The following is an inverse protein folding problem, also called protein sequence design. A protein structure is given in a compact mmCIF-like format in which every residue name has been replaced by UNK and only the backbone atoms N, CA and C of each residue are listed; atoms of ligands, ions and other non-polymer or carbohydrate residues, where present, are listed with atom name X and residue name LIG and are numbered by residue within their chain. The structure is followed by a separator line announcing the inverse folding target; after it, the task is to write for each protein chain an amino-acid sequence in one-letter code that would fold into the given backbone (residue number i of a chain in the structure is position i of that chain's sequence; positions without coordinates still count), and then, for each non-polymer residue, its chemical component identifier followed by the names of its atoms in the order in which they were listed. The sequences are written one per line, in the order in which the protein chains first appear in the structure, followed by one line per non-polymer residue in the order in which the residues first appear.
data_IF_330317832905
#
_entry.id   IF_330317832905
#
_cell.length_a   1.000
_cell.length_b   1.000
_cell.length_c   1.000
_cell.angle_alpha   90.00
_cell.angle_beta   90.00
_cell.angle_gamma   90.00
#
_symmetry.space_group_name_H-M   'P 1'
#
loop_
_entity.id
_entity.type
_entity.pdbx_description
1 polymer ?
#
# COMPACT_ATOMS: atom_id res chain seq x y z
N UNK A 1 -15.52 1.34 6.68
CA UNK A 1 -14.85 2.11 7.65
C UNK A 1 -13.68 1.09 7.28
N UNK A 2 -12.77 2.03 7.79
CA UNK A 2 -11.28 1.06 7.17
C UNK A 2 -9.97 1.11 9.03
N UNK A 3 -9.54 0.84 9.36
CA UNK A 3 -9.02 0.82 10.49
C UNK A 3 -7.19 0.22 10.64
N UNK A 4 -6.02 1.22 10.55
CA UNK A 4 -5.08 0.45 10.33
C UNK A 4 -4.01 0.77 11.38
N UNK A 5 -3.87 0.26 11.90
CA UNK A 5 -3.09 -0.49 12.91
C UNK A 5 -1.34 -0.47 12.61
N UNK A 6 -0.41 0.37 13.75
CA UNK A 6 0.93 0.03 13.65
C UNK A 6 1.22 -0.72 14.98
N UNK A 7 1.78 -2.27 14.86
CA UNK A 7 1.91 -3.18 16.10
C UNK A 7 3.78 -3.18 16.01
N UNK A 8 3.88 -2.37 17.46
CA UNK A 8 5.11 -3.01 18.18
C UNK A 8 5.14 -4.18 18.52
N UNK A 9 6.35 -4.60 19.09
CA UNK A 9 7.22 -5.46 19.61
C UNK A 9 7.20 -5.58 20.99
N UNK A 10 6.33 -6.20 22.25
CA UNK A 10 6.75 -6.17 23.79
C UNK A 10 7.76 -6.21 23.68
N UNK A 11 8.92 -5.66 24.70
CA UNK A 11 10.12 -6.67 25.69
C UNK A 11 9.64 -7.16 26.68
N UNK A 12 8.62 -8.33 26.95
CA UNK A 12 8.67 -9.14 27.80
C UNK A 12 8.35 -10.18 27.99
N UNK A 13 9.33 -11.50 27.97
CA UNK A 13 9.20 -12.75 28.91
C UNK A 13 8.59 -13.65 27.32
N UNK A 14 8.46 -13.19 26.19
CA UNK A 14 8.01 -14.22 24.73
C UNK A 14 9.42 -14.67 23.87
N UNK A 15 10.09 -16.01 24.58
CA UNK A 15 11.27 -16.10 23.65
C UNK A 15 10.42 -16.59 21.85
N UNK A 16 10.59 -15.41 20.97
CA UNK A 16 10.27 -16.09 19.54
C UNK A 16 11.82 -17.00 19.41
N UNK A 17 12.74 -16.28 19.07
CA UNK A 17 14.12 -16.54 18.39
C UNK A 17 15.35 -16.33 18.68
N UNK A 18 16.15 -16.83 19.36
CA UNK A 18 17.60 -15.51 19.41
C UNK A 18 18.46 -15.98 18.40
N UNK A 19 18.53 -15.00 17.40
CA UNK A 19 19.39 -15.46 16.17
C UNK A 19 20.94 -14.55 16.21
N UNK A 20 21.22 -15.03 17.42
CA UNK A 20 22.58 -14.75 17.62
C UNK A 20 23.37 -14.07 18.57
N UNK A 21 24.50 -13.54 18.63
CA UNK A 21 24.86 -12.24 19.51
C UNK A 21 25.01 -11.04 18.81
N UNK A 22 24.38 -9.68 19.35
CA UNK A 22 24.72 -8.45 18.86
C UNK A 22 25.74 -7.93 19.05
N UNK A 23 26.86 -7.32 18.56
CA UNK A 23 27.39 -6.22 19.04
C UNK A 23 27.32 -4.90 18.29
N UNK A 24 27.82 -3.65 18.23
CA UNK A 24 27.43 -2.02 17.56
C UNK A 24 29.41 -2.09 17.62
N UNK A 25 29.94 -1.82 16.63
CA UNK A 25 31.55 -1.25 16.17
C UNK A 25 31.20 0.00 15.78
N UNK A 26 31.72 1.10 16.61
CA UNK A 26 32.05 2.63 15.95
C UNK A 26 33.67 2.66 15.71
N UNK A 27 34.07 2.61 13.79
CA UNK A 27 35.54 2.88 13.72
C UNK A 27 36.54 1.72 14.40
N UNK A 28 37.20 1.78 15.43
CA UNK A 28 37.70 1.12 16.13
C UNK A 28 37.15 0.63 17.83
N UNK A 29 36.33 0.66 18.08
CA UNK A 29 35.58 0.68 18.94
C UNK A 29 34.92 -0.35 18.92
N UNK A 30 34.21 -1.29 19.68
CA UNK A 30 33.79 -2.70 19.89
C UNK A 30 32.76 -2.53 21.35
N UNK A 31 31.51 -2.88 21.09
CA UNK A 31 30.97 -2.62 22.55
C UNK A 31 30.91 -4.49 22.49
N UNK A 32 30.22 -4.41 24.17
CA UNK A 32 30.08 -6.39 25.01
C UNK A 32 29.19 -6.49 23.57
N UNK A 33 29.48 -7.92 23.52
CA UNK A 33 28.28 -8.95 22.50
C UNK A 33 27.37 -9.02 23.63
N UNK A 34 25.72 -8.53 23.19
CA UNK A 34 24.21 -8.77 23.52
C UNK A 34 23.58 -9.93 22.84
N UNK A 35 22.91 -10.70 23.82
CA UNK A 35 22.10 -12.02 23.14
C UNK A 35 20.73 -11.17 23.35
N UNK A 36 19.82 -11.15 22.42
CA UNK A 36 19.23 -10.52 22.76
C UNK A 36 18.08 -11.68 23.01
N UNK A 37 16.97 -11.51 23.75
CA UNK A 37 16.32 -12.91 24.34
C UNK A 37 15.13 -12.66 23.34
N UNK A 38 14.41 -11.74 22.79
CA UNK A 38 13.49 -11.50 21.98
C UNK A 38 13.41 -10.90 20.77
N UNK A 39 12.58 -10.63 19.96
CA UNK A 39 12.79 -10.24 18.29
C UNK A 39 14.02 -10.89 17.44
N UNK A 40 13.61 -10.65 16.21
CA UNK A 40 14.66 -11.11 15.31
C UNK A 40 15.23 -9.81 14.44
N UNK A 41 16.76 -10.29 14.54
CA UNK A 41 17.46 -8.75 14.21
C UNK A 41 17.50 -8.49 13.07
N UNK A 42 17.53 -6.72 12.73
CA UNK A 42 17.22 -5.68 12.17
C UNK A 42 18.24 -5.89 10.73
N UNK A 43 17.38 -6.55 9.86
CA UNK A 43 19.00 -6.75 8.46
C UNK A 43 18.92 -8.28 8.47
N UNK A 44 18.04 -9.34 9.10
CA UNK A 44 18.51 -10.78 8.70
C UNK A 44 17.45 -10.80 8.00
N UNK A 45 17.78 -11.66 6.99
CA UNK A 45 17.16 -12.67 5.87
C UNK A 45 16.02 -13.17 6.19
N UNK A 46 15.92 -14.07 7.49
CA UNK A 46 14.50 -14.32 8.05
C UNK A 46 13.79 -14.08 8.75
N UNK A 47 14.06 -12.85 9.57
CA UNK A 47 12.89 -11.69 9.89
C UNK A 47 11.88 -11.50 10.02
N UNK A 48 11.78 -11.52 8.31
CA UNK A 48 10.09 -10.96 7.55
C UNK A 48 9.96 -12.22 7.65
N UNK A 49 10.24 -13.33 7.38
CA UNK A 49 9.88 -14.38 7.24
C UNK A 49 9.19 -14.82 8.39
N UNK A 50 9.73 -14.86 9.28
CA UNK A 50 9.05 -15.59 10.46
C UNK A 50 8.32 -14.55 11.61
N UNK A 51 8.54 -13.02 11.10
CA UNK A 51 7.33 -12.19 11.30
C UNK A 51 6.25 -12.65 10.79
N UNK A 52 6.19 -12.96 10.01
CA UNK A 52 5.08 -13.48 8.67
C UNK A 52 4.76 -14.77 9.30
N UNK A 53 5.46 -15.71 9.63
CA UNK A 53 4.50 -17.03 10.51
C UNK A 53 4.19 -16.72 11.46
N UNK A 54 4.81 -15.68 12.36
CA UNK A 54 4.66 -14.97 13.63
C UNK A 54 2.95 -15.05 14.11
N UNK A 55 2.39 -14.01 13.19
CA UNK A 55 0.92 -13.35 13.11
C UNK A 55 0.38 -14.30 11.97
N UNK A 56 1.16 -15.12 11.74
CA UNK A 56 0.02 -15.82 10.42
C UNK A 56 -1.60 -16.14 11.13
N UNK A 57 -1.59 -16.64 12.32
CA UNK A 57 -3.06 -16.81 12.86
C UNK A 57 -3.69 -16.13 13.34
N UNK A 58 -3.44 -14.62 12.96
CA UNK A 58 -3.84 -13.44 13.45
C UNK A 58 -4.73 -13.04 12.19
N UNK A 59 -6.22 -13.84 12.43
CA UNK A 59 -7.24 -13.61 11.15
C UNK A 59 -8.74 -13.15 11.86
N UNK A 60 -9.06 -12.17 10.92
CA UNK A 60 -10.42 -12.08 11.40
C UNK A 60 -11.10 -13.72 11.55
N UNK A 61 -11.97 -12.98 12.62
CA UNK A 61 -13.51 -14.21 13.04
C UNK A 61 -14.87 -14.25 12.41
N UNK A 62 -14.76 -12.62 12.02
CA UNK A 62 -16.37 -12.21 11.24
C UNK A 62 -15.67 -12.28 9.84
N UNK A 63 -16.61 -12.70 8.77
CA UNK A 63 -16.34 -13.11 7.49
C UNK A 63 -16.51 -11.74 6.83
N UNK A 64 -17.41 -10.31 7.63
CA UNK A 64 -18.02 -9.16 6.82
C UNK A 64 -17.02 -8.64 7.12
N UNK A 65 -15.28 -8.89 7.82
CA UNK A 65 -14.06 -7.88 8.21
C UNK A 65 -13.78 -8.76 7.55
N UNK A 66 -12.40 -7.60 7.10
CA UNK A 66 -11.64 -8.30 6.43
C UNK A 66 -9.63 -8.06 7.47
N UNK A 67 -8.95 -8.34 7.70
CA UNK A 67 -7.56 -8.03 7.73
C UNK A 67 -6.85 -8.18 6.85
N UNK A 68 -5.46 -7.22 6.62
CA UNK A 68 -4.77 -7.06 5.96
C UNK A 68 -3.25 -6.99 6.44
N UNK A 69 -3.20 -7.93 6.39
CA UNK A 69 -1.38 -7.85 7.16
C UNK A 69 -0.01 -7.54 6.25
N UNK A 70 0.88 -6.24 6.27
CA UNK A 70 1.84 -6.22 5.88
C UNK A 70 3.27 -6.00 6.95
N UNK A 71 3.70 -7.16 6.56
CA UNK A 71 4.74 -6.90 7.82
C UNK A 71 4.18 -6.32 9.22
N UNK A 72 4.72 -5.42 9.89
CA UNK A 72 3.96 -4.89 11.00
C UNK A 72 3.18 -4.20 11.24
N UNK A 73 2.29 -3.49 9.51
CA UNK A 73 1.15 -2.81 9.60
C UNK A 73 0.02 -3.50 9.66
N UNK A 74 -1.36 -3.80 10.27
CA UNK A 74 -2.52 -4.24 10.32
C UNK A 74 -3.53 -3.52 9.85
N UNK A 75 -4.25 -3.51 8.81
CA UNK A 75 -5.46 -2.95 8.68
C UNK A 75 -6.90 -3.62 8.57
N UNK A 76 -7.84 -3.59 9.31
CA UNK A 76 -9.03 -3.85 9.57
C UNK A 76 -9.91 -3.39 8.74
N UNK A 77 -10.57 -3.66 8.28
CA UNK A 77 -11.33 -3.06 7.07
C UNK A 77 -12.78 -3.89 7.80
N UNK A 78 -14.02 -2.93 7.97
CA UNK A 78 -15.34 -3.67 8.58
C UNK A 78 -16.20 -2.97 7.68
N UNK A 79 -17.19 -3.31 7.11
CA UNK A 79 -18.46 -3.06 6.52
C UNK A 79 -19.94 -2.97 7.17
N UNK A 80 -20.28 -1.46 7.39
CA UNK A 80 -21.36 -0.97 7.98
C UNK A 80 -22.51 -0.94 7.46
N UNK A 81 -23.50 -1.53 7.75
CA UNK A 81 -24.56 -1.86 7.70
C UNK A 81 -25.92 -1.11 8.27
N UNK A 82 -26.77 -0.35 8.25
CA UNK A 82 -27.72 0.11 8.62
C UNK A 82 -27.32 0.90 9.80
N UNK A 83 -26.15 1.55 10.02
CA UNK A 83 -25.42 2.04 10.88
C UNK A 83 -24.98 1.53 12.10
N UNK A 84 -24.87 -0.19 11.98
CA UNK A 84 -24.08 -1.39 12.48
C UNK A 84 -22.83 -1.32 12.41
N UNK A 85 -22.29 -1.18 13.38
CA UNK A 85 -19.99 -0.95 13.02
C UNK A 85 -19.72 -2.18 14.41
N UNK A 86 -20.48 -2.82 14.63
CA UNK A 86 -20.52 -4.33 15.65
C UNK A 86 -19.45 -4.80 15.36
N UNK A 87 -19.57 -5.85 14.31
CA UNK A 87 -18.58 -6.69 13.56
C UNK A 87 -17.94 -5.78 13.66
N UNK A 88 -17.14 -4.71 12.70
CA UNK A 88 -15.79 -4.05 13.13
C UNK A 88 -15.24 -3.59 14.09
N UNK A 89 -15.95 -2.91 15.25
CA UNK A 89 -15.79 -2.95 16.62
C UNK A 89 -15.15 -4.07 17.35
N UNK A 90 -15.67 -5.28 17.59
CA UNK A 90 -15.78 -6.45 17.83
C UNK A 90 -14.51 -6.90 17.00
N UNK A 91 -13.80 -6.93 16.39
CA UNK A 91 -13.00 -6.92 15.54
C UNK A 91 -11.98 -6.32 16.35
N UNK A 92 -11.48 -4.95 16.32
CA UNK A 92 -10.65 -4.72 17.04
C UNK A 92 -10.19 -4.55 18.14
N UNK A 93 -11.27 -5.01 19.07
CA UNK A 93 -11.19 -4.99 20.34
C UNK A 93 -10.48 -7.28 20.68
N UNK A 94 -10.71 -7.75 19.46
CA UNK A 94 -10.25 -9.02 19.20
C UNK A 94 -8.38 -8.23 19.17
N UNK A 95 -8.72 -7.82 17.89
CA UNK A 95 -7.12 -7.51 17.41
C UNK A 95 -6.21 -7.15 18.57
N UNK A 96 -6.32 -6.43 20.01
CA UNK A 96 -6.06 -5.38 20.69
C UNK A 96 -5.81 -7.02 21.57
N UNK A 97 -6.69 -7.23 21.81
CA UNK A 97 -6.90 -8.88 23.02
C UNK A 97 -5.63 -9.61 22.50
N UNK A 98 -5.64 -10.19 20.92
CA UNK A 98 -4.62 -10.64 20.08
C UNK A 98 -3.51 -10.99 20.18
N UNK A 99 -3.23 -9.24 20.46
CA UNK A 99 -1.87 -8.76 20.27
C UNK A 99 -1.05 -8.55 21.65
N UNK A 100 -1.95 -8.68 22.70
CA UNK A 100 -1.64 -8.51 23.99
C UNK A 100 -0.99 -10.15 24.37
N UNK A 101 -1.99 -11.31 23.95
CA UNK A 101 -1.91 -12.27 24.30
C UNK A 101 -0.47 -12.99 23.12
N UNK A 102 -0.22 -12.07 22.09
CA UNK A 102 1.16 -12.41 21.89
C UNK A 102 2.18 -11.52 21.36
N UNK A 103 2.30 -11.17 22.93
CA UNK A 103 3.25 -9.94 23.23
C UNK A 103 3.80 -8.98 21.85
N UNK A 104 2.51 -8.52 21.44
CA UNK A 104 2.47 -7.03 20.30
C UNK A 104 1.69 -6.10 21.04
N UNK A 105 2.47 -4.94 21.44
CA UNK A 105 2.05 -3.50 21.82
C UNK A 105 1.13 -2.91 20.08
N UNK A 106 0.07 -2.59 20.42
CA UNK A 106 -0.50 -1.72 19.60
C UNK A 106 -0.08 -0.10 19.63
N UNK A 107 0.63 0.48 18.66
CA UNK A 107 0.91 2.28 18.71
C UNK A 107 -0.21 2.41 18.64
N UNK A 108 -0.58 3.05 19.41
CA UNK A 108 -2.22 3.78 19.35
C UNK A 108 -1.99 5.09 18.80
N UNK A 109 -1.24 5.79 19.01
CA UNK A 109 -0.49 6.81 18.73
C UNK A 109 0.01 6.78 17.19
N UNK A 110 0.27 6.09 16.47
CA UNK A 110 0.12 6.04 15.10
C UNK A 110 -1.40 5.46 14.52
N UNK A 111 -2.09 4.64 15.32
CA UNK A 111 -3.49 3.86 14.51
C UNK A 111 -4.29 4.93 14.76
N UNK A 112 -5.01 4.83 13.34
CA UNK A 112 -6.03 6.54 12.68
C UNK A 112 -7.07 5.31 11.69
N UNK A 113 -8.26 5.79 12.42
CA UNK A 113 -9.54 5.24 11.63
C UNK A 113 -10.05 6.51 10.40
N UNK A 114 -10.52 5.39 9.18
CA UNK A 114 -10.72 6.66 8.18
C UNK A 114 -12.49 5.77 8.18
N UNK A 115 -13.29 6.94 7.79
CA UNK A 115 -14.54 6.70 7.52
C UNK A 115 -14.50 6.88 6.49
N UNK A 116 -15.64 5.64 5.65
CA UNK A 116 -15.98 6.08 3.84
C UNK A 116 -17.35 5.94 3.96
N UNK A 117 -17.87 6.90 3.86
CA UNK A 117 -19.44 6.93 3.78
C UNK A 117 -19.95 8.20 2.87
N UNK A 118 -20.87 7.15 1.53
CA UNK A 118 -21.24 8.24 0.68
C UNK A 118 -22.74 8.30 0.72
N UNK A 119 -23.52 7.97 1.79
CA UNK A 119 -24.83 7.86 2.18
C UNK A 119 -24.93 10.10 2.00
N UNK A 120 -26.29 10.24 1.46
CA UNK A 120 -26.28 11.89 1.30
C UNK A 120 -26.64 12.16 3.39
N UNK A 121 -27.54 11.37 4.21
CA UNK A 121 -27.58 11.48 5.49
C UNK A 121 -26.70 10.68 6.35
N UNK A 122 -25.85 10.91 6.45
CA UNK A 122 -24.51 10.23 7.32
C UNK A 122 -25.37 10.42 8.90
N UNK A 123 -25.47 9.22 9.51
CA UNK A 123 -24.83 9.27 10.83
C UNK A 123 -24.15 8.93 11.36
N UNK A 124 -23.68 10.54 12.61
CA UNK A 124 -22.58 10.32 13.11
C UNK A 124 -22.04 9.30 13.84
N UNK A 125 -20.91 8.62 13.54
CA UNK A 125 -20.53 7.47 14.21
C UNK A 125 -20.12 7.35 15.77
N UNK A 126 -19.95 6.81 16.90
CA UNK A 126 -19.45 6.87 18.12
C UNK A 126 -18.22 6.85 18.15
N UNK A 127 -17.06 7.79 18.48
CA UNK A 127 -15.88 7.75 18.55
C UNK A 127 -14.98 6.02 18.74
N UNK A 128 -14.07 5.61 18.17
CA UNK A 128 -13.47 4.74 18.41
C UNK A 128 -12.15 5.00 19.42
N UNK A 129 -12.61 3.82 20.31
CA UNK A 129 -11.42 4.03 21.68
C UNK A 129 -10.48 2.03 21.43
N UNK A 130 -9.33 2.37 21.85
CA UNK A 130 -8.43 1.06 21.82
C UNK A 130 -7.91 1.48 23.54
N UNK A 131 -7.77 0.10 24.25
CA UNK A 131 -6.75 0.41 25.25
C UNK A 131 -7.08 1.84 26.36
N UNK A 132 -8.65 1.90 26.23
CA UNK A 132 -9.11 3.56 26.94
C UNK A 132 -8.73 4.52 26.03
N UNK A 133 -7.59 4.89 24.90
CA UNK A 133 -7.51 5.61 24.26
C UNK A 133 -8.44 6.45 23.22
N UNK A 134 -8.67 7.35 22.43
CA UNK A 134 -9.75 7.47 21.49
C UNK A 134 -8.69 7.45 19.82
N UNK A 135 -9.27 6.54 18.94
CA UNK A 135 -8.23 6.75 18.04
C UNK A 135 -8.22 7.90 17.09
N UNK A 136 -8.04 8.60 16.43
CA UNK A 136 -8.23 10.04 15.83
C UNK A 136 -8.56 9.34 14.30
N UNK A 137 -9.82 9.73 14.38
CA UNK A 137 -10.37 9.55 12.77
C UNK A 137 -9.74 10.36 11.96
N UNK A 138 -9.43 10.34 10.33
CA UNK A 138 -8.77 10.99 9.61
C UNK A 138 -9.49 11.05 8.13
N UNK A 139 -8.94 12.09 7.68
CA UNK A 139 -10.02 12.53 5.88
C UNK A 139 -8.73 11.62 4.79
N UNK A 140 -8.11 11.05 5.28
CA UNK A 140 -7.20 10.44 4.12
C UNK A 140 -5.40 10.19 5.32
N UNK A 141 -5.17 8.98 4.60
CA UNK A 141 -3.99 8.47 4.87
C UNK A 141 -3.30 7.68 4.00
N UNK A 142 -1.98 7.28 4.40
CA UNK A 142 -0.62 6.93 3.37
C UNK A 142 -0.52 5.56 3.71
N UNK A 143 -1.40 4.44 2.77
CA UNK A 143 -1.46 3.01 3.13
C UNK A 143 0.05 2.52 1.73
N UNK A 144 0.81 1.84 2.95
CA UNK A 144 1.86 1.16 2.08
C UNK A 144 2.41 2.21 0.69
N UNK A 145 2.69 3.19 0.99
CA UNK A 145 3.45 4.67 0.27
C UNK A 145 2.24 5.06 -1.06
N UNK A 146 0.92 4.97 -0.94
CA UNK A 146 -0.29 5.43 -1.22
C UNK A 146 -1.13 5.99 -0.80
N UNK A 147 -1.28 7.56 -0.68
CA UNK A 147 -2.43 8.34 -0.15
C UNK A 147 -3.41 8.56 -0.58
N UNK A 148 -4.79 7.49 0.61
CA UNK A 148 -5.99 7.34 0.17
C UNK A 148 -6.87 7.97 1.06
N UNK A 149 -7.78 8.83 0.44
CA UNK A 149 -8.76 9.78 0.64
C UNK A 149 -9.94 9.28 0.85
N UNK A 150 -10.86 9.56 2.40
CA UNK A 150 -12.18 9.35 2.31
C UNK A 150 -13.61 9.70 1.16
N UNK A 151 -13.02 10.58 0.38
CA UNK A 151 -13.85 11.05 -0.81
C UNK A 151 -13.50 10.54 -2.15
N UNK A 152 -12.70 9.01 -2.14
CA UNK A 152 -12.16 8.68 -3.23
C UNK A 152 -11.74 9.52 -4.18
N UNK A 153 -10.63 10.70 -3.86
CA UNK A 153 -10.28 10.98 -4.77
C UNK A 153 -8.93 11.35 -4.93
N UNK A 154 -8.30 11.40 -5.50
CA UNK A 154 -6.45 11.40 -5.56
C UNK A 154 -6.03 11.95 -5.89
N UNK A 155 -5.99 13.31 -6.13
CA UNK A 155 -5.77 14.43 -6.01
C UNK A 155 -4.82 14.56 -4.72
N UNK A 156 -4.74 14.46 -3.79
CA UNK A 156 -3.80 14.10 -2.54
C UNK A 156 -2.57 13.61 -2.70
N UNK A 157 -2.48 12.49 -3.68
CA UNK A 157 -1.65 11.69 -3.82
C UNK A 157 -0.96 11.34 -4.86
N UNK A 158 -2.09 11.92 -5.92
CA UNK A 158 -1.36 12.56 -7.49
C UNK A 158 -0.52 13.87 -6.86
N UNK A 159 -0.56 14.71 -6.43
CA UNK A 159 0.21 16.10 -6.02
C UNK A 159 1.67 15.96 -5.01
N UNK A 160 1.45 14.65 -4.41
CA UNK A 160 2.62 14.25 -3.83
C UNK A 160 3.55 13.38 -4.95
N UNK A 161 3.03 12.68 -5.69
CA UNK A 161 3.49 11.81 -6.32
C UNK A 161 4.38 13.32 -7.61
N UNK A 162 3.59 13.96 -8.21
CA UNK A 162 4.25 14.88 -8.85
C UNK A 162 4.84 15.46 -8.44
N UNK A 163 5.03 16.37 -7.16
CA UNK A 163 6.21 16.84 -6.40
C UNK A 163 7.33 16.07 -6.35
N UNK A 164 6.89 14.91 -6.11
CA UNK A 164 8.57 13.94 -5.86
C UNK A 164 9.04 13.51 -6.96
N UNK A 165 8.45 13.65 -8.41
CA UNK A 165 8.99 13.66 -9.76
C UNK A 165 9.40 14.99 -10.07
N UNK A 166 8.93 15.98 -9.89
CA UNK A 166 9.69 17.29 -10.06
C UNK A 166 10.51 17.76 -9.50
N UNK A 167 10.62 16.88 -8.44
CA UNK A 167 12.36 16.88 -7.91
C UNK A 167 13.66 16.42 -8.59
N UNK A 168 12.74 15.41 -8.90
CA UNK A 168 13.90 14.30 -9.41
C UNK A 168 13.75 14.65 -10.95
N UNK A 169 13.35 15.94 -11.43
CA UNK A 169 13.51 16.14 -12.87
C UNK A 169 14.79 17.23 -12.56
N UNK A 170 14.73 17.63 -12.08
CA UNK A 170 16.24 18.50 -11.32
C UNK A 170 17.38 17.33 -11.41
N UNK A 171 17.63 16.51 -11.14
CA UNK A 171 19.07 15.56 -11.40
C UNK A 171 19.03 15.32 -12.79
N UNK A 172 17.83 15.21 -13.77
CA UNK A 172 18.07 15.26 -14.73
C UNK A 172 18.59 15.87 -15.56
N UNK A 173 17.74 16.95 -15.74
CA UNK A 173 18.58 18.16 -15.98
C UNK A 173 19.91 18.38 -15.71
N UNK A 174 20.26 18.22 -14.32
CA UNK A 174 22.01 18.40 -14.63
C UNK A 174 22.70 17.37 -14.91
N UNK A 175 22.41 16.29 -15.56
CA UNK A 175 22.91 15.08 -16.15
C UNK A 175 22.82 15.75 -17.70
N UNK A 176 21.70 15.92 -17.95
CA UNK A 176 21.49 16.69 -19.49
C UNK A 176 22.81 17.90 -19.49
N UNK A 177 23.17 18.26 -18.56
CA UNK A 177 24.04 19.71 -18.66
C UNK A 177 25.70 18.75 -18.41
N UNK A 178 25.63 17.99 -18.16
CA UNK A 178 26.79 16.76 -17.99
C UNK A 178 27.40 16.50 -19.46
N UNK A 179 26.41 16.60 -20.71
CA UNK A 179 26.51 15.97 -21.81
C UNK A 179 26.07 14.92 -21.86
N UNK A 180 25.59 13.92 -20.66
CA UNK A 180 25.38 12.47 -21.12
C UNK A 180 24.33 12.26 -22.24
N UNK A 181 25.12 10.74 -22.69
CA UNK A 181 24.52 10.21 -24.04
C UNK A 181 22.66 10.37 -23.56
N UNK A 182 21.92 10.74 -24.83
CA UNK A 182 20.35 10.05 -24.64
C UNK A 182 20.04 9.24 -23.93
N UNK A 183 20.34 7.68 -24.63
CA UNK A 183 20.33 6.46 -23.93
C UNK A 183 20.37 6.58 -21.99
N UNK A 184 21.45 7.21 -21.90
CA UNK A 184 21.75 7.07 -20.32
C UNK A 184 20.83 8.30 -19.46
N UNK A 185 20.20 9.62 -19.95
CA UNK A 185 18.78 9.90 -20.04
C UNK A 185 17.73 8.79 -19.73
N UNK A 186 17.57 8.24 -20.61
CA UNK A 186 16.21 7.59 -20.51
C UNK A 186 16.04 6.43 -19.83
N UNK A 187 17.22 5.86 -19.50
CA UNK A 187 17.48 5.19 -18.67
C UNK A 187 17.30 5.67 -16.81
N UNK A 188 17.95 6.71 -17.01
CA UNK A 188 17.48 7.05 -15.55
C UNK A 188 16.28 8.15 -15.48
N UNK A 189 15.57 8.52 -16.42
CA UNK A 189 13.94 8.82 -16.57
C UNK A 189 13.59 7.39 -15.79
N UNK A 190 13.44 6.58 -16.46
CA UNK A 190 12.53 5.16 -16.20
C UNK A 190 12.89 4.73 -14.35
N UNK A 191 14.15 4.29 -13.97
CA UNK A 191 14.10 3.94 -13.14
C UNK A 191 14.43 5.19 -11.97
N UNK A 192 13.87 6.48 -12.19
CA UNK A 192 14.50 7.42 -11.03
C UNK A 192 12.54 7.99 -10.90
N UNK A 193 12.32 8.41 -12.01
CA UNK A 193 11.23 9.53 -12.45
C UNK A 193 9.93 8.66 -12.52
N UNK A 194 9.85 7.72 -13.43
CA UNK A 194 8.90 6.88 -13.88
C UNK A 194 8.73 5.86 -12.83
N UNK A 195 9.40 5.41 -12.32
CA UNK A 195 9.02 4.20 -10.77
C UNK A 195 8.57 5.27 -10.40
N UNK A 196 8.67 6.20 -9.59
CA UNK A 196 7.83 6.95 -8.64
C UNK A 196 6.54 7.39 -8.72
N UNK A 197 6.28 7.78 -10.62
CA UNK A 197 4.78 8.51 -11.14
C UNK A 197 4.14 7.14 -11.20
N UNK A 198 4.79 5.48 -11.58
CA UNK A 198 4.06 4.24 -11.67
C UNK A 198 3.61 3.62 -10.57
N UNK A 199 4.49 4.21 -9.55
CA UNK A 199 3.75 3.80 -8.01
C UNK A 199 2.72 2.97 -7.75
N UNK A 200 2.01 2.26 -7.50
CA UNK A 200 0.80 1.90 -7.22
C UNK A 200 -0.17 2.26 -8.25
N UNK A 201 0.51 2.57 -9.42
CA UNK A 201 -0.36 3.29 -10.59
C UNK A 201 -1.58 2.20 -11.52
N UNK A 202 -1.58 1.27 -10.95
CA UNK A 202 -3.05 0.21 -11.33
C UNK A 202 -4.00 1.06 -10.46
N UNK A 203 -3.91 1.15 -8.86
CA UNK A 203 -4.77 1.26 -7.90
C UNK A 203 -5.57 2.40 -8.33
N UNK A 204 -5.18 3.67 -8.71
CA UNK A 204 -5.39 4.95 -8.32
C UNK A 204 -5.81 5.68 -9.94
N UNK A 205 -4.87 5.78 -10.68
CA UNK A 205 -5.02 6.12 -11.97
C UNK A 205 -5.79 6.11 -12.76
N UNK A 206 -7.20 4.70 -12.81
CA UNK A 206 -8.56 4.49 -13.20
C UNK A 206 -9.31 5.45 -13.20
N UNK A 207 -9.32 6.14 -11.37
CA UNK A 207 -10.08 7.02 -11.07
C UNK A 207 -9.67 8.62 -11.03
N UNK A 208 -8.65 8.92 -11.85
CA UNK A 208 -7.69 10.02 -12.20
C UNK A 208 -8.54 10.89 -12.77
N UNK A 209 -8.91 12.19 -12.69
CA UNK A 209 -9.56 13.21 -13.20
C UNK A 209 -8.95 13.63 -14.64
N UNK A 210 -9.20 14.02 -15.50
CA UNK A 210 -8.74 15.12 -17.09
C UNK A 210 -7.88 16.10 -16.28
N UNK A 211 -7.92 16.42 -15.43
CA UNK A 211 -7.00 17.41 -14.73
C UNK A 211 -5.94 17.16 -14.33
N UNK A 212 -6.12 15.83 -13.23
CA UNK A 212 -4.74 15.10 -13.02
C UNK A 212 -3.91 13.90 -13.82
N UNK A 213 -4.58 13.53 -14.98
CA UNK A 213 -4.47 13.40 -16.17
C UNK A 213 -3.33 14.35 -16.83
N UNK A 214 -3.67 15.48 -16.91
CA UNK A 214 -2.69 16.58 -17.50
C UNK A 214 -1.70 16.94 -16.55
N UNK A 215 -1.95 17.29 -15.48
CA UNK A 215 -0.76 17.37 -14.84
C UNK A 215 0.53 16.36 -14.85
N UNK A 216 -0.37 15.05 -14.67
CA UNK A 216 0.90 13.84 -14.71
C UNK A 216 1.70 14.31 -15.89
N UNK A 217 0.91 14.29 -17.28
CA UNK A 217 1.43 13.98 -18.53
C UNK A 217 2.46 15.48 -18.69
N UNK A 218 2.28 16.73 -18.07
CA UNK A 218 3.26 17.59 -18.05
C UNK A 218 4.47 16.99 -17.60
N UNK A 219 4.63 16.10 -16.70
CA UNK A 219 5.83 16.11 -16.02
C UNK A 219 6.98 15.20 -17.07
N UNK A 220 6.03 14.20 -17.83
CA UNK A 220 6.55 13.00 -18.66
C UNK A 220 7.12 14.57 -19.91
N UNK A 221 5.77 15.35 -19.93
CA UNK A 221 6.63 16.26 -21.56
C UNK A 221 7.84 17.02 -21.12
N UNK A 222 7.80 17.29 -19.80
CA UNK A 222 9.20 18.17 -19.41
C UNK A 222 9.95 17.38 -19.37
N UNK A 223 10.74 16.10 -19.09
CA UNK A 223 11.44 15.03 -19.23
C UNK A 223 11.89 14.66 -20.65
N UNK A 224 10.69 14.18 -21.54
CA UNK A 224 10.95 14.45 -23.13
C UNK A 224 11.82 15.70 -23.65
N UNK A 225 11.82 16.75 -23.11
CA UNK A 225 12.17 17.84 -23.69
C UNK A 225 13.54 18.22 -23.14
N UNK A 226 13.77 17.72 -21.63
CA UNK A 226 14.96 17.66 -21.32
C UNK A 226 16.11 16.29 -21.83
N UNK A 227 15.20 15.28 -22.44
CA UNK A 227 16.17 14.31 -22.88
C UNK A 227 16.23 14.27 -24.55
N UNK A 228 15.52 14.79 -25.06
CA UNK A 228 15.71 15.06 -26.83
C UNK A 228 14.71 13.90 -27.18
N UNK A 229 14.18 12.89 -26.62
CA UNK A 229 13.62 11.79 -26.89
C UNK A 229 12.23 11.89 -26.29
N UNK A 230 11.19 10.86 -27.40
CA UNK A 230 9.74 10.35 -27.40
C UNK A 230 9.43 9.84 -25.75
N UNK A 231 8.71 9.80 -24.89
CA UNK A 231 8.70 8.90 -23.64
C UNK A 231 7.30 8.35 -23.97
N UNK A 232 7.45 7.46 -23.60
CA UNK A 232 6.18 6.56 -23.20
C UNK A 232 5.01 7.57 -22.55
N UNK A 233 3.68 7.70 -23.12
CA UNK A 233 2.47 8.70 -22.36
C UNK A 233 1.96 8.09 -20.84
N UNK A 234 1.45 8.47 -19.92
CA UNK A 234 1.19 8.35 -19.02
C UNK A 234 -0.19 7.03 -19.00
N UNK A 235 -0.49 7.05 -20.11
CA UNK A 235 -2.10 6.79 -20.51
C UNK A 235 -1.59 5.27 -20.71
N UNK A 236 0.16 5.35 -21.83
CA UNK A 236 0.44 3.51 -22.21
C UNK A 236 1.00 3.51 -20.97
N UNK A 237 1.67 3.74 -20.24
CA UNK A 237 2.13 3.23 -18.87
C UNK A 237 1.11 2.06 -17.77
N UNK A 238 0.27 3.09 -18.04
CA UNK A 238 -0.89 2.67 -17.11
C UNK A 238 -1.06 1.73 -17.59
N UNK A 239 -2.04 1.48 -19.17
CA UNK A 239 -2.32 0.49 -20.02
C UNK A 239 -1.18 -0.74 -19.40
N UNK A 240 -0.15 -0.39 -19.95
CA UNK A 240 0.99 -1.32 -19.74
C UNK A 240 0.99 -2.26 -18.61
N UNK A 241 0.86 -1.95 -17.61
CA UNK A 241 1.35 -1.91 -16.13
C UNK A 241 0.18 -2.71 -15.72
N UNK A 242 -1.40 -2.11 -15.96
CA UNK A 242 -2.56 -2.78 -15.82
C UNK A 242 -2.73 -4.41 -16.42
N UNK A 243 -2.36 -4.43 -17.64
CA UNK A 243 -2.06 -5.81 -18.77
C UNK A 243 -1.01 -6.63 -17.77
N UNK A 244 0.04 -6.19 -17.14
CA UNK A 244 1.15 -7.18 -16.96
C UNK A 244 0.26 -7.68 -15.83
N UNK A 245 -0.51 -6.52 -15.10
CA UNK A 245 -0.79 -7.23 -13.63
C UNK A 245 -1.83 -8.01 -13.50
N UNK A 246 -2.75 -7.92 -14.74
CA UNK A 246 -3.96 -8.84 -15.44
C UNK A 246 -3.35 -10.15 -15.55
N UNK A 247 -2.59 -10.05 -16.19
CA UNK A 247 -1.76 -11.55 -17.09
C UNK A 247 -0.96 -12.57 -15.52
N UNK A 248 -0.57 -11.89 -14.44
CA UNK A 248 -0.08 -12.44 -13.41
C UNK A 248 -0.89 -12.61 -12.51
N UNK A 249 -2.30 -12.09 -12.44
CA UNK A 249 -3.24 -12.84 -11.80
C UNK A 249 -4.08 -13.54 -12.34
N UNK A 250 -3.89 -13.94 -13.72
CA UNK A 250 -4.51 -14.93 -14.34
C UNK A 250 -3.51 -16.03 -14.59
N UNK A 251 -2.60 -16.02 -14.36
CA UNK A 251 -1.49 -17.05 -14.49
C UNK A 251 -1.50 -17.48 -12.94
N UNK A 252 -1.89 -17.47 -11.85
CA UNK A 252 -1.44 -17.29 -10.75
C UNK A 252 -3.00 -18.40 -10.53
N UNK A 253 -3.36 -19.70 -9.96
CA UNK A 253 -4.21 -19.84 -9.44
C UNK A 253 -4.64 -19.98 -8.59
N UNK A 254 -4.08 -19.71 -7.43
CA UNK A 254 -4.00 -19.88 -6.01
C UNK A 254 -3.68 -17.53 -5.44
N UNK A 255 -3.62 -17.27 -6.41
CA UNK A 255 -3.81 -15.41 -6.71
C UNK A 255 -5.14 -14.79 -5.92
N UNK A 256 -5.28 -14.10 -4.77
CA UNK A 256 -6.69 -14.15 -4.35
C UNK A 256 -7.66 -13.18 -5.22
N UNK A 257 -6.75 -11.92 -6.09
CA UNK A 257 -7.81 -11.57 -7.43
C UNK A 257 -8.61 -12.30 -8.63
N UNK A 258 -7.84 -13.67 -8.52
CA UNK A 258 -8.79 -14.58 -9.56
C UNK A 258 -10.55 -14.81 -9.13
N UNK A 259 -10.41 -14.70 -7.89
CA UNK A 259 -11.86 -14.78 -7.57
C UNK A 259 -12.94 -13.68 -8.12
N UNK A 260 -12.06 -12.22 -8.41
CA UNK A 260 -12.68 -11.36 -9.19
C UNK A 260 -13.03 -11.19 -10.24
N UNK A 261 -11.96 -12.56 -11.19
CA UNK A 261 -12.46 -12.18 -12.94
C UNK A 261 -12.89 -13.82 -12.80
N UNK A 262 -14.32 -13.54 -12.74
CA UNK A 262 -15.56 -14.92 -13.38
C UNK A 262 -15.29 -15.33 -14.58
N UNK A 263 -14.46 -16.39 -15.30
CA UNK A 263 -14.60 -16.58 -16.47
C UNK A 263 -16.12 -17.22 -17.03
N UNK A 264 -16.68 -16.25 -18.05
CA UNK A 264 -18.03 -17.17 -18.25
C UNK A 264 -17.58 -18.14 -19.34
N UNK A 265 -19.12 -18.44 -19.36
CA UNK A 265 -18.96 -20.13 -19.49
C UNK A 265 -18.62 -20.74 -20.68
N UNK A 266 -18.68 -19.83 -22.06
CA UNK A 266 -17.75 -19.69 -22.93
C UNK A 266 -16.13 -20.33 -23.11
N UNK A 267 -15.80 -19.60 -21.69
CA UNK A 267 -14.45 -20.22 -21.31
C UNK A 267 -13.81 -18.88 -22.14
N UNK A 268 -14.23 -17.84 -22.90
CA UNK A 268 -13.81 -17.18 -23.59
C UNK A 268 -13.41 -15.80 -22.88
N UNK A 269 -14.11 -15.40 -21.85
CA UNK A 269 -14.26 -13.93 -21.65
C UNK A 269 -14.43 -13.64 -19.63
N UNK A 270 -13.72 -13.00 -19.56
CA UNK A 270 -14.65 -12.43 -18.08
C UNK A 270 -15.56 -11.94 -17.89
N UNK A 271 -15.97 -11.84 -16.52
CA UNK A 271 -17.03 -11.16 -16.08
C UNK A 271 -16.77 -9.83 -15.50
N UNK A 272 -17.58 -8.85 -16.06
CA UNK A 272 -17.15 -7.46 -15.70
C UNK A 272 -17.74 -7.06 -14.46
N UNK A 273 -16.57 -6.38 -13.58
CA UNK A 273 -17.05 -6.36 -11.83
C UNK A 273 -17.64 -4.60 -11.83
N UNK A 274 -18.81 -4.47 -11.02
CA UNK A 274 -20.10 -3.24 -11.07
C UNK A 274 -19.14 -1.83 -11.10
N UNK A 275 -18.03 -2.00 -11.02
CA UNK A 275 -17.11 -0.66 -10.31
C UNK A 275 -16.34 -0.22 -11.80
N UNK A 276 -16.96 0.64 -12.65
CA UNK A 276 -15.79 1.13 -13.75
C UNK A 276 -14.59 1.63 -13.66
N UNK A 277 -14.08 2.20 -12.86
CA UNK A 277 -12.45 3.10 -12.57
C UNK A 277 -11.95 2.42 -11.95
N UNK A 278 -12.25 1.41 -11.34
CA UNK A 278 -11.35 -0.07 -10.72
C UNK A 278 -10.34 -0.33 -11.04
N UNK A 279 -9.63 -0.80 -11.06
CA UNK A 279 -8.68 -1.94 -11.30
C UNK A 279 -8.71 -3.16 -12.32
N UNK A 280 -10.29 -3.98 -11.53
CA UNK A 280 -9.97 -4.75 -11.96
C UNK A 280 -10.83 -5.03 -13.27
N UNK A 281 -12.10 -4.11 -13.72
CA UNK A 281 -13.24 -3.48 -14.68
C UNK A 281 -11.88 -3.30 -16.22
N UNK A 282 -10.83 -2.92 -15.60
CA UNK A 282 -9.93 -2.32 -16.32
C UNK A 282 -8.63 -3.43 -17.04
N UNK A 283 -8.92 -4.39 -15.99
CA UNK A 283 -8.07 -5.87 -16.51
C UNK A 283 -9.11 -6.35 -17.17
N UNK A 284 -10.44 -6.66 -16.86
CA UNK A 284 -11.13 -7.52 -17.33
C UNK A 284 -11.12 -6.71 -19.25
N UNK A 285 -11.38 -5.59 -19.03
CA UNK A 285 -11.44 -5.19 -20.29
C UNK A 285 -10.28 -5.27 -21.54
N UNK A 286 -8.88 -5.52 -20.84
CA UNK A 286 -7.94 -6.02 -21.32
C UNK A 286 -7.66 -6.97 -21.40
N UNK A 287 -7.91 -8.36 -20.95
CA UNK A 287 -7.90 -9.59 -21.08
C UNK A 287 -8.90 -9.64 -22.29
N UNK A 288 -9.89 -9.09 -22.35
CA UNK A 288 -11.31 -9.80 -23.38
C UNK A 288 -10.84 -8.90 -24.52
N UNK A 289 -10.28 -7.83 -24.86
CA UNK A 289 -9.49 -7.58 -26.00
C UNK A 289 -8.54 -8.17 -27.11
#
# INVERSE_FOLDING_TARGET
MGLHFILEHLDESGTYISLGQQLVKLGKFTSNSHTPSTGAPQGCVLSPLLFSLYTNDCTSTDPSVKLLKFADNTTVIGLIQDSDESAYRQEVEQLAAWCSLNNLELNTLKTVEMIVDFRRNTTALPPLTIMNSTVPTVASFRFLGTTISQDRKWDTHIESTVKKAQQRLYFLRQLRKFNLPQELLTHFYSVVIESVLCTSITVWFGSATKSDIRRLQRTVQTAERIIGAPLPTFQELYTSRVRKRAQKITLGPSHPGLLLSELMQSGRRYRAARNENSFFPQAIYFLNS
#
